data_IF_862410169760
#
_entry.id   IF_862410169760
#
_cell.length_a   1.000
_cell.length_b   1.000
_cell.length_c   1.000
_cell.angle_alpha   90.00
_cell.angle_beta   90.00
_cell.angle_gamma   90.00
#
_symmetry.space_group_name_H-M   'P 1'
#
loop_
_entity.id
_entity.type
_entity.pdbx_description
1 polymer ?
#
# COMPACT_ATOMS: atom_id res chain seq x y z
N UNK A 1 7.41 5.72 29.24
CA UNK A 1 6.88 6.90 28.00
C UNK A 1 5.95 7.67 28.12
N UNK A 2 6.20 8.63 29.20
CA UNK A 2 5.32 9.83 29.28
C UNK A 2 4.41 10.49 28.33
N UNK A 3 2.92 10.43 28.77
CA UNK A 3 2.43 11.18 28.19
C UNK A 3 2.19 12.24 28.44
N UNK A 4 2.36 12.85 27.24
CA UNK A 4 2.78 14.71 27.16
C UNK A 4 1.61 15.12 27.38
N UNK A 5 0.69 15.84 28.20
CA UNK A 5 0.05 16.52 28.60
C UNK A 5 -1.09 17.74 27.57
N UNK A 6 0.73 18.41 27.12
CA UNK A 6 0.34 19.17 26.13
C UNK A 6 0.10 18.97 24.74
N UNK A 7 0.29 17.56 24.57
CA UNK A 7 0.09 17.04 22.89
C UNK A 7 -1.61 17.12 23.21
N UNK A 8 -2.24 16.72 23.91
CA UNK A 8 -3.63 16.39 24.37
C UNK A 8 -4.43 16.99 24.09
N UNK A 9 -4.35 18.35 24.81
CA UNK A 9 -4.85 19.82 24.86
C UNK A 9 -4.78 20.38 23.61
N UNK A 10 -3.00 20.09 22.78
CA UNK A 10 -2.96 20.84 21.26
C UNK A 10 -3.99 20.32 20.80
N UNK A 11 -4.27 18.90 20.71
CA UNK A 11 -5.15 17.78 19.55
C UNK A 11 -6.33 18.44 19.58
N UNK A 12 -6.90 18.58 20.73
CA UNK A 12 -8.62 19.12 21.28
C UNK A 12 -8.62 20.14 20.85
N UNK A 13 -7.65 21.29 20.65
CA UNK A 13 -7.64 22.96 20.15
C UNK A 13 -7.59 22.51 19.16
N UNK A 14 -7.01 21.80 18.36
CA UNK A 14 -7.32 21.52 16.83
C UNK A 14 -8.40 20.96 16.13
N UNK A 15 -9.05 20.58 16.77
CA UNK A 15 -10.37 20.01 16.08
C UNK A 15 -11.40 20.87 16.51
N UNK A 16 -11.45 21.90 17.68
CA UNK A 16 -12.46 22.81 17.72
C UNK A 16 -12.11 23.54 16.64
N UNK A 17 -10.77 24.38 16.59
CA UNK A 17 -10.31 25.51 15.24
C UNK A 17 -10.81 24.89 14.16
N UNK A 18 -10.96 23.42 13.81
CA UNK A 18 -11.24 23.18 12.40
C UNK A 18 -12.78 22.71 12.59
N UNK A 19 -13.71 22.70 13.61
CA UNK A 19 -14.82 22.51 13.57
C UNK A 19 -15.55 24.19 13.41
N UNK A 20 -15.10 24.94 13.81
CA UNK A 20 -15.35 26.83 13.48
C UNK A 20 -14.73 27.18 12.39
N UNK A 21 -14.05 26.47 11.20
CA UNK A 21 -14.11 26.91 9.79
C UNK A 21 -12.85 27.79 9.62
N UNK A 22 -12.40 28.19 10.97
CA UNK A 22 -10.59 29.07 10.84
C UNK A 22 -9.57 28.44 10.17
N UNK A 23 -9.67 27.45 10.03
CA UNK A 23 -8.24 26.85 9.77
C UNK A 23 -8.27 26.66 7.83
N UNK A 24 -6.49 27.16 7.89
CA UNK A 24 -5.98 26.92 6.11
C UNK A 24 -6.30 26.02 5.54
N UNK A 25 -6.66 25.93 4.25
CA UNK A 25 -6.34 24.62 3.74
C UNK A 25 -5.43 23.90 4.03
N UNK A 26 -3.77 24.53 3.68
CA UNK A 26 -2.99 23.49 4.22
C UNK A 26 -2.90 22.64 5.49
N UNK A 27 -3.76 23.49 6.75
CA UNK A 27 -3.84 23.07 8.06
C UNK A 27 -5.02 21.60 7.76
N UNK A 28 -6.12 21.68 7.32
CA UNK A 28 -6.64 20.92 6.74
C UNK A 28 -6.05 19.42 5.79
N UNK A 29 -5.21 19.92 5.13
CA UNK A 29 -4.35 18.54 4.39
C UNK A 29 -3.38 18.01 4.97
N UNK A 30 -2.89 18.84 6.13
CA UNK A 30 -1.75 18.26 6.89
C UNK A 30 -2.43 17.02 8.07
N UNK A 31 -3.93 17.56 8.43
CA UNK A 31 -4.75 16.54 9.08
C UNK A 31 -4.84 15.15 8.94
N UNK A 32 -5.42 15.20 7.34
CA UNK A 32 -5.58 14.35 6.74
C UNK A 32 -4.44 13.33 6.18
N UNK A 33 -3.85 13.85 6.04
CA UNK A 33 -2.22 12.99 5.73
C UNK A 33 -1.81 12.06 6.93
N UNK A 34 -2.41 12.74 8.08
CA UNK A 34 -2.32 11.80 9.53
C UNK A 34 -3.04 10.71 9.79
N UNK A 35 -4.06 11.04 9.10
CA UNK A 35 -5.40 10.48 9.52
C UNK A 35 -6.27 10.32 10.38
N UNK A 36 -6.26 11.36 10.93
CA UNK A 36 -7.58 12.49 11.87
C UNK A 36 -8.93 12.75 10.72
N UNK A 37 -9.69 12.02 10.56
CA UNK A 37 -10.82 12.29 9.23
C UNK A 37 -12.23 12.18 10.52
N UNK A 38 -13.15 13.13 10.38
CA UNK A 38 -14.37 13.01 11.42
C UNK A 38 -15.20 11.97 11.19
N UNK A 39 -15.74 11.73 11.84
CA UNK A 39 -17.28 10.60 11.71
C UNK A 39 -18.57 11.61 11.58
N UNK A 40 -18.74 12.81 12.12
CA UNK A 40 -20.04 13.48 12.59
C UNK A 40 -20.02 14.77 11.53
N UNK A 41 -21.25 14.61 10.67
CA UNK A 41 -21.92 15.73 10.36
C UNK A 41 -22.71 14.94 9.29
N UNK A 42 -24.18 15.59 9.23
CA UNK A 42 -25.46 15.04 8.94
C UNK A 42 -26.18 14.01 9.19
N UNK A 43 -26.88 13.76 10.37
CA UNK A 43 -28.47 13.71 9.92
C UNK A 43 -29.05 14.65 10.12
N UNK A 44 -30.36 14.64 9.28
CA UNK A 44 -30.99 13.61 8.65
C UNK A 44 -31.43 14.47 7.25
N UNK A 45 -31.69 13.62 5.93
CA UNK A 45 -32.54 13.25 4.69
C UNK A 45 -33.07 11.87 4.74
N UNK A 46 -34.03 11.32 5.23
CA UNK A 46 -34.12 10.47 5.30
C UNK A 46 -34.57 9.52 4.03
N UNK A 47 -33.67 9.20 3.27
CA UNK A 47 -34.13 7.63 2.11
C UNK A 47 -32.72 6.90 1.72
N UNK A 48 -32.87 5.85 2.37
CA UNK A 48 -32.45 4.52 2.13
C UNK A 48 -30.95 4.39 1.12
N UNK A 49 -29.96 4.07 2.42
CA UNK A 49 -28.89 4.04 1.92
C UNK A 49 -28.55 2.23 2.27
N UNK A 50 -28.57 1.26 2.28
CA UNK A 50 -27.87 0.09 2.23
C UNK A 50 -26.36 0.84 1.41
N UNK A 51 -25.53 0.92 2.75
CA UNK A 51 -23.95 1.18 1.54
C UNK A 51 -24.13 -0.52 1.82
N UNK A 52 -23.80 -0.31 0.15
CA UNK A 52 -23.52 -2.01 -0.61
C UNK A 52 -22.29 -2.51 -0.48
N UNK A 53 -22.09 -3.52 -0.25
CA UNK A 53 -20.60 -4.40 -0.63
C UNK A 53 -20.25 -3.78 -1.65
N UNK A 54 -20.32 -3.81 -2.64
CA UNK A 54 -20.52 -2.87 -3.89
C UNK A 54 -19.38 -1.73 -3.97
N UNK A 55 -19.40 -0.73 -2.82
CA UNK A 55 -18.64 0.24 -2.68
C UNK A 55 -17.45 -0.15 -2.15
N UNK A 56 -17.66 -0.84 -1.05
CA UNK A 56 -16.01 -1.50 -0.46
C UNK A 56 -15.10 -2.29 -1.29
N UNK A 57 -16.01 -3.31 -2.36
CA UNK A 57 -15.51 -4.11 -3.52
C UNK A 57 -14.79 -2.59 -4.28
N UNK A 58 -15.12 -1.84 -5.07
CA UNK A 58 -15.15 -1.13 -5.87
C UNK A 58 -13.40 0.19 -5.41
N UNK A 59 -13.56 0.22 -4.06
CA UNK A 59 -12.36 0.63 -3.72
C UNK A 59 -11.27 -0.37 -3.22
N UNK A 60 -11.46 -1.81 -3.31
CA UNK A 60 -10.78 -2.55 -3.08
C UNK A 60 -9.64 -2.75 -4.21
N UNK A 61 -10.77 -2.31 -5.19
CA UNK A 61 -10.35 -3.07 -6.66
C UNK A 61 -9.21 -1.58 -7.42
N UNK A 62 -9.49 -0.55 -7.43
CA UNK A 62 -8.60 0.47 -7.05
C UNK A 62 -7.84 0.88 -6.18
N UNK A 63 -7.36 0.38 -5.25
CA UNK A 63 -6.02 -0.69 -4.36
C UNK A 63 -5.18 -1.12 -5.02
N UNK A 64 -6.27 -2.46 -5.71
CA UNK A 64 -5.50 -3.45 -5.99
C UNK A 64 -4.51 -3.12 -7.18
N UNK A 65 -5.46 -1.78 -8.23
CA UNK A 65 -4.73 -1.46 -10.15
C UNK A 65 -3.56 -0.18 -9.05
N UNK A 66 -3.53 0.68 -8.18
CA UNK A 66 -2.36 1.27 -7.93
C UNK A 66 -1.37 0.50 -7.91
N UNK A 67 -1.46 -0.58 -7.04
CA UNK A 67 0.13 -1.68 -6.53
C UNK A 67 0.10 -2.45 -7.89
N UNK A 68 -0.45 -3.07 -8.64
CA UNK A 68 -0.74 -3.51 -10.30
C UNK A 68 0.73 -2.26 -10.94
N UNK A 69 0.15 -1.09 -11.27
CA UNK A 69 0.84 0.10 -11.77
C UNK A 69 2.26 0.07 -11.29
N UNK A 70 2.29 0.18 -9.99
CA UNK A 70 3.44 0.46 -8.92
C UNK A 70 4.04 -1.19 -9.89
N UNK A 71 3.74 -1.94 -10.01
CA UNK A 71 4.50 -3.74 -10.26
C UNK A 71 4.89 -3.27 -11.66
N UNK A 72 4.21 -2.84 -12.48
CA UNK A 72 4.24 -2.58 -14.24
C UNK A 72 6.09 -1.65 -13.99
N UNK A 73 5.86 -0.54 -13.12
CA UNK A 73 6.95 0.96 -13.41
C UNK A 73 8.34 -0.03 -12.71
N UNK A 74 8.00 -0.83 -11.66
CA UNK A 74 9.26 -1.74 -11.12
C UNK A 74 9.70 -2.67 -12.08
N UNK A 75 9.11 -3.33 -13.00
CA UNK A 75 9.43 -4.34 -13.97
C UNK A 75 9.82 -3.24 -15.48
N UNK A 76 9.37 -2.04 -15.38
CA UNK A 76 10.29 -1.00 -16.47
C UNK A 76 11.34 -0.55 -15.99
N UNK A 77 11.80 -0.60 -14.46
CA UNK A 77 12.84 0.04 -14.27
C UNK A 77 13.86 -0.86 -14.16
N UNK A 78 13.91 -2.24 -13.64
CA UNK A 78 14.26 -3.36 -12.95
C UNK A 78 14.58 -4.76 -14.28
N UNK A 79 13.66 -4.50 -14.92
CA UNK A 79 13.41 -5.82 -16.23
C UNK A 79 12.91 -6.94 -15.89
N UNK A 80 12.14 -7.23 -14.80
CA UNK A 80 11.65 -8.06 -13.53
C UNK A 80 10.63 -7.79 -12.35
N UNK A 81 9.75 -8.74 -11.89
CA UNK A 81 9.08 -8.63 -10.79
C UNK A 81 9.07 -9.37 -9.93
N UNK A 82 10.82 -8.92 -9.36
CA UNK A 82 11.53 -9.83 -8.54
C UNK A 82 11.40 -8.93 -7.23
N UNK A 83 10.28 -8.43 -6.75
CA UNK A 83 10.24 -6.84 -5.92
C UNK A 83 11.10 -7.66 -4.60
N UNK A 84 11.75 -7.04 -3.88
CA UNK A 84 12.05 -7.61 -2.58
C UNK A 84 11.16 -7.56 -1.62
N UNK A 85 10.92 -8.55 -0.57
CA UNK A 85 9.91 -8.43 0.25
C UNK A 85 10.21 -6.51 1.59
N UNK A 86 11.19 -6.57 1.74
CA UNK A 86 11.43 -4.85 2.73
C UNK A 86 12.11 -3.77 1.35
N UNK A 87 11.29 -4.04 -0.18
CA UNK A 87 11.89 -2.92 -0.68
C UNK A 87 11.69 -1.49 -0.32
N UNK A 88 12.94 -0.75 -0.41
CA UNK A 88 13.02 0.32 0.45
C UNK A 88 12.01 1.66 0.00
N UNK A 89 12.22 1.23 -1.50
CA UNK A 89 11.84 2.99 -2.64
C UNK A 89 10.06 2.83 -2.14
N UNK A 90 9.66 1.29 -2.15
CA UNK A 90 8.35 1.74 -1.59
C UNK A 90 7.84 0.22 -0.64
N UNK A 91 8.03 0.24 0.47
CA UNK A 91 8.05 -1.08 1.33
C UNK A 91 6.30 -1.82 0.94
N UNK A 92 5.64 -0.75 0.95
CA UNK A 92 3.63 -1.54 0.28
C UNK A 92 4.07 -2.08 -0.85
N UNK A 93 4.86 -2.11 -1.73
CA UNK A 93 5.21 -2.41 -2.54
C UNK A 93 5.25 -4.31 -2.66
N UNK A 94 6.24 -4.32 -1.66
CA UNK A 94 7.06 -5.84 -1.61
C UNK A 94 6.15 -6.60 -0.59
N UNK A 95 5.23 -5.95 0.19
CA UNK A 95 4.83 -6.89 1.40
C UNK A 95 3.29 -7.08 0.68
N UNK A 96 2.75 -6.19 -0.83
CA UNK A 96 1.70 -6.75 -1.98
C UNK A 96 2.16 -7.34 -1.93
N UNK A 97 3.68 -8.05 -3.19
CA UNK A 97 3.61 -8.90 -3.93
C UNK A 97 3.61 -10.53 -3.33
N UNK A 98 4.73 -9.88 -2.17
CA UNK A 98 4.38 -11.18 -0.95
C UNK A 98 2.78 -11.94 -1.08
N UNK A 99 1.69 -10.89 -0.73
CA UNK A 99 0.36 -10.87 -0.25
C UNK A 99 -0.62 -11.79 -1.96
N UNK A 100 0.32 -11.33 -2.58
CA UNK A 100 -0.54 -11.66 -4.02
C UNK A 100 0.50 -13.20 -4.00
N UNK A 101 1.31 -13.55 -4.02
CA UNK A 101 1.90 -15.01 -4.18
C UNK A 101 1.64 -15.44 -2.86
N UNK A 102 0.71 -15.20 -1.91
CA UNK A 102 0.44 -16.36 -0.65
C UNK A 102 -1.17 -16.88 -1.28
N UNK A 103 -2.08 -15.63 -1.38
CA UNK A 103 -3.23 -16.02 -2.29
C UNK A 103 -3.51 -17.03 -3.45
N UNK A 104 -1.84 -16.52 -3.99
CA UNK A 104 -2.25 -17.68 -5.03
C UNK A 104 -2.00 -18.86 -5.04
N UNK A 105 -0.92 -19.17 -3.92
CA UNK A 105 -0.49 -20.62 -3.47
C UNK A 105 -1.79 -21.43 -2.53
N UNK A 106 -2.42 -20.84 -2.24
CA UNK A 106 -3.81 -20.81 -1.39
C UNK A 106 -5.05 -20.78 -2.28
N UNK A 107 -4.53 -20.73 -3.30
CA UNK A 107 -6.16 -20.76 -4.67
C UNK A 107 -7.18 -19.96 -4.57
N UNK A 108 -6.93 -18.42 -3.67
CA UNK A 108 -7.94 -17.97 -3.17
C UNK A 108 -8.07 -16.39 -3.37
N UNK A 109 -6.57 -16.28 -4.84
CA UNK A 109 -6.84 -14.79 -5.49
C UNK A 109 -7.59 -15.11 -6.76
N UNK A 110 -8.33 -13.64 -6.84
CA UNK A 110 -9.34 -13.93 -7.92
C UNK A 110 -8.50 -14.21 -9.27
N UNK A 111 -9.36 -15.11 -10.28
CA UNK A 111 -8.47 -15.31 -11.82
C UNK A 111 -8.40 -14.25 -11.97
N UNK A 112 -9.29 -12.76 -12.35
CA UNK A 112 -8.86 -11.72 -13.03
C UNK A 112 -7.57 -11.41 -12.27
N UNK A 113 -7.34 -11.61 -11.49
CA UNK A 113 -5.93 -10.79 -10.29
C UNK A 113 -4.80 -11.72 -11.11
N UNK A 114 -5.15 -12.98 -11.66
CA UNK A 114 -3.48 -14.18 -11.67
C UNK A 114 -3.69 -13.71 -12.99
N UNK A 115 -4.50 -13.74 -14.09
CA UNK A 115 -4.95 -13.23 -15.27
C UNK A 115 -4.02 -12.14 -15.94
N UNK A 116 -4.20 -11.10 -14.41
CA UNK A 116 -3.93 -9.52 -14.93
C UNK A 116 -2.12 -10.05 -14.95
N UNK A 117 -1.64 -9.93 -13.50
CA UNK A 117 -0.02 -10.18 -13.24
C UNK A 117 0.30 -11.29 -14.30
N UNK A 118 -0.33 -12.64 -14.60
CA UNK A 118 0.53 -13.37 -15.52
C UNK A 118 0.81 -12.64 -16.69
N UNK A 119 -0.07 -11.62 -17.43
CA UNK A 119 0.16 -10.75 -19.02
C UNK A 119 1.74 -9.87 -18.70
N UNK A 120 1.60 -9.73 -17.46
CA UNK A 120 2.81 -9.10 -17.21
C UNK A 120 4.30 -9.96 -16.90
N UNK A 121 3.87 -11.46 -17.05
CA UNK A 121 4.91 -11.90 -16.50
C UNK A 121 5.40 -12.44 -15.26
N UNK A 122 4.39 -12.11 -14.55
CA UNK A 122 4.99 -12.28 -12.58
C UNK A 122 5.21 -13.20 -12.02
N UNK A 123 6.49 -13.30 -11.26
CA UNK A 123 6.73 -14.73 -11.15
C UNK A 123 6.51 -14.95 -9.70
N UNK A 124 5.53 -16.15 -9.60
CA UNK A 124 4.70 -16.70 -8.53
C UNK A 124 6.11 -17.47 -7.70
N UNK A 125 6.86 -17.98 -8.17
CA UNK A 125 7.50 -18.72 -7.31
C UNK A 125 9.06 -19.03 -7.22
N UNK A 126 9.58 -18.11 -6.84
CA UNK A 126 11.33 -17.80 -6.89
C UNK A 126 12.09 -18.86 -6.86
N UNK A 127 11.69 -19.99 -6.27
CA UNK A 127 12.74 -21.27 -6.09
C UNK A 127 12.26 -22.21 -7.79
N UNK A 128 11.07 -22.31 -8.30
CA UNK A 128 10.76 -23.03 -9.10
C UNK A 128 10.62 -22.52 -10.31
N UNK A 129 10.87 -20.87 -10.67
CA UNK A 129 10.87 -20.24 -11.78
C UNK A 129 12.28 -19.35 -12.24
N UNK A 130 12.39 -19.05 -11.43
CA UNK A 130 13.90 -18.41 -11.04
C UNK A 130 15.10 -18.62 -11.22
N UNK A 131 15.86 -19.05 -12.32
CA UNK A 131 17.24 -19.58 -12.02
C UNK A 131 18.14 -18.82 -10.80
N UNK A 132 19.47 -19.06 -10.66
CA UNK A 132 19.99 -19.21 -9.07
C UNK A 132 20.91 -17.60 -9.70
N UNK A 133 21.44 -17.79 -10.71
CA UNK A 133 21.96 -16.50 -11.71
C UNK A 133 21.27 -15.21 -11.97
N UNK A 134 19.98 -15.42 -11.50
CA UNK A 134 18.96 -14.39 -12.06
C UNK A 134 18.66 -13.50 -10.32
N UNK A 135 18.84 -14.71 -9.42
CA UNK A 135 18.87 -14.23 -7.61
C UNK A 135 20.11 -13.60 -7.71
N UNK A 136 21.07 -14.20 -7.65
CA UNK A 136 22.27 -13.97 -7.64
C UNK A 136 22.63 -12.30 -8.17
N UNK A 137 22.14 -11.92 -9.52
CA UNK A 137 22.69 -10.92 -10.16
C UNK A 137 21.76 -9.88 -9.31
N UNK A 138 20.21 -9.67 -8.51
CA UNK A 138 19.48 -9.23 -7.87
C UNK A 138 20.26 -8.95 -6.32
N UNK A 139 21.22 -9.53 -5.97
CA UNK A 139 21.94 -9.91 -5.13
C UNK A 139 22.86 -8.57 -4.74
N UNK A 140 23.33 -8.83 -6.13
CA UNK A 140 24.84 -7.87 -6.83
C UNK A 140 24.25 -6.51 -6.47
N UNK A 141 22.97 -6.28 -7.33
CA UNK A 141 22.64 -4.89 -7.49
C UNK A 141 21.86 -4.59 -6.12
N UNK A 142 21.79 -5.18 -5.11
CA UNK A 142 21.36 -4.65 -3.79
C UNK A 142 22.54 -4.20 -2.85
N UNK A 143 23.75 -5.03 -3.22
CA UNK A 143 24.91 -4.88 -2.69
C UNK A 143 25.45 -3.43 -3.06
N UNK A 144 25.19 -3.39 -4.29
CA UNK A 144 25.90 -1.97 -4.83
C UNK A 144 25.00 -0.80 -4.38
N UNK A 145 23.67 -1.02 -4.34
CA UNK A 145 22.79 0.10 -3.30
C UNK A 145 22.93 0.27 -2.71
N UNK A 146 23.73 -0.87 -1.57
CA UNK A 146 23.12 -0.50 -0.04
C UNK A 146 24.34 -0.77 0.53
N UNK A 147 25.47 -1.30 0.05
CA UNK A 147 27.06 -1.66 0.54
C UNK A 147 27.25 -3.01 1.47
N UNK A 148 26.17 -3.84 1.63
CA UNK A 148 26.18 -4.92 2.01
C UNK A 148 24.87 -6.63 1.23
N UNK A 149 25.17 -6.94 2.11
CA UNK A 149 24.68 -8.50 1.31
C UNK A 149 23.61 -8.49 2.36
N UNK A 150 23.11 -7.95 3.15
CA UNK A 150 22.05 -8.10 4.65
C UNK A 150 20.72 -7.82 3.96
N UNK A 151 20.32 -8.47 2.91
CA UNK A 151 18.88 -8.66 2.52
C UNK A 151 17.74 -8.98 3.94
N UNK A 152 17.31 -7.98 4.43
CA UNK A 152 16.42 -8.44 5.74
C UNK A 152 15.32 -9.57 5.14
N UNK A 153 14.95 -10.90 6.17
CA UNK A 153 14.23 -11.56 5.81
C UNK A 153 12.19 -10.88 5.85
#
# INVERSE_FOLDING_TARGET
>A
YHQNPKLGRWVQEQKNLHSEKQLSLHHTMCLEYVGFARRDYVVQESKNRRHTDQDRTEANEKRWEVMYQLLVEYKSQHGNTLVPVRYIKSPQLGRWVRKQRHWHSKKQLLNSRVLRLDSIGFVWSLRKQVPWESIFQLLLDYKVQHGNTLVPR
#
